data_IF_680170616884
#
_entry.id   IF_680170616884
#
_cell.length_a   1.000
_cell.length_b   1.000
_cell.length_c   1.000
_cell.angle_alpha   90.00
_cell.angle_beta   90.00
_cell.angle_gamma   90.00
#
_symmetry.space_group_name_H-M   'P 1'
#
loop_
_entity.id
_entity.type
_entity.pdbx_description
1 polymer ?
#
# COMPACT_ATOMS: atom_id res chain seq x y z
N UNK A 1 -11.14 -4.80 6.86
CA UNK A 1 -11.52 -5.21 5.83
C UNK A 1 -10.23 -4.67 4.88
N UNK A 2 -10.09 -5.92 4.25
CA UNK A 2 -8.66 -5.98 3.06
C UNK A 2 -8.95 -4.53 2.53
N UNK A 3 -8.01 -3.93 1.97
CA UNK A 3 -8.02 -2.77 1.02
C UNK A 3 -7.72 -3.40 -0.09
N UNK A 4 -8.80 -3.55 -0.79
CA UNK A 4 -8.16 -4.41 -2.07
C UNK A 4 -8.24 -3.41 -3.03
N UNK A 5 -8.96 -1.76 -2.93
CA UNK A 5 -8.65 -1.13 -3.88
C UNK A 5 -7.47 -0.96 -4.07
N UNK A 6 -6.64 -0.32 -3.09
CA UNK A 6 -5.39 0.06 -3.40
C UNK A 6 -4.17 -0.92 -3.48
N UNK A 7 -4.42 -2.24 -3.17
CA UNK A 7 -3.29 -3.33 -3.38
C UNK A 7 -3.44 -3.83 -4.97
N UNK A 8 -4.63 -3.31 -5.66
CA UNK A 8 -5.04 -3.97 -7.24
C UNK A 8 -3.96 -2.44 -8.17
N UNK A 9 -4.76 -1.36 -7.36
CA UNK A 9 -4.03 -0.30 -7.84
C UNK A 9 -2.48 -0.20 -8.27
N UNK A 10 -2.21 -0.22 -6.69
CA UNK A 10 -0.57 -0.74 -6.96
C UNK A 10 0.28 -1.43 -8.07
N UNK A 11 -0.78 -2.95 -7.61
CA UNK A 11 -0.20 -3.95 -8.49
C UNK A 11 -0.35 -3.55 -10.46
N UNK A 12 -1.44 -2.84 -10.49
CA UNK A 12 -1.77 -2.16 -12.02
C UNK A 12 -0.31 -1.07 -12.27
N UNK A 13 0.15 -0.56 -11.37
CA UNK A 13 1.08 0.37 -11.79
C UNK A 13 2.70 -0.23 -11.85
N UNK A 14 2.70 -1.99 -11.84
CA UNK A 14 3.77 -2.67 -11.25
C UNK A 14 4.97 -1.56 -10.31
N UNK A 15 4.08 -1.34 -9.28
CA UNK A 15 4.81 -1.22 -8.20
C UNK A 15 4.96 -1.60 -6.86
N UNK A 16 5.84 -1.91 -6.28
CA UNK A 16 6.10 -2.50 -5.12
C UNK A 16 5.56 -1.47 -3.67
N UNK A 17 5.42 -2.22 -2.62
CA UNK A 17 4.65 -1.37 -1.31
C UNK A 17 5.69 -0.38 -0.63
N UNK A 18 7.18 -0.90 -0.78
CA UNK A 18 8.54 0.36 -0.52
C UNK A 18 8.42 1.27 -1.51
N UNK A 19 8.62 1.04 -2.64
CA UNK A 19 8.14 2.33 -4.03
C UNK A 19 6.94 3.01 -3.73
N UNK A 20 6.04 2.86 -3.79
CA UNK A 20 4.50 3.70 -3.26
C UNK A 20 5.19 4.50 -2.05
N UNK A 21 5.32 3.29 -1.01
CA UNK A 21 5.76 4.26 0.36
C UNK A 21 6.75 5.35 0.35
N UNK A 22 7.84 4.99 -0.52
CA UNK A 22 8.99 6.39 -0.65
C UNK A 22 8.05 7.59 -1.32
N UNK A 23 7.24 7.49 -2.47
CA UNK A 23 6.49 8.09 -3.54
C UNK A 23 5.74 9.06 -2.63
N UNK A 24 5.26 8.43 -1.56
CA UNK A 24 4.05 9.13 -0.75
C UNK A 24 4.39 9.44 0.63
N UNK A 25 6.07 9.57 1.08
CA UNK A 25 6.40 9.64 2.25
C UNK A 25 5.84 8.87 3.40
N UNK A 26 5.86 7.36 2.94
CA UNK A 26 5.37 6.90 4.16
C UNK A 26 6.17 5.43 4.38
N UNK A 27 6.00 5.20 5.56
CA UNK A 27 6.87 3.62 6.07
C UNK A 27 6.54 2.09 4.65
N UNK A 28 7.12 1.57 4.82
CA UNK A 28 6.47 0.09 3.86
C UNK A 28 5.39 0.14 4.41
N UNK A 29 5.62 -0.36 5.93
CA UNK A 29 4.91 -1.12 6.55
C UNK A 29 3.51 -0.50 7.24
N UNK A 30 3.25 0.82 7.12
CA UNK A 30 1.90 2.13 6.70
C UNK A 30 1.22 1.51 5.50
N UNK A 31 2.14 1.23 4.57
CA UNK A 31 1.04 0.81 3.54
C UNK A 31 0.73 -0.43 3.26
N UNK A 32 1.38 -1.58 3.79
CA UNK A 32 0.99 -3.09 4.00
C UNK A 32 0.26 -2.86 5.10
N UNK A 33 0.15 -2.12 6.04
CA UNK A 33 -1.08 -2.21 7.27
C UNK A 33 -2.75 -1.78 6.60
N UNK A 34 -2.30 -0.45 5.53
CA UNK A 34 -3.50 -0.26 4.70
C UNK A 34 -3.96 -1.02 4.15
N UNK A 35 -3.42 -1.80 3.08
CA UNK A 35 -3.70 -2.87 2.25
C UNK A 35 -3.99 -4.07 3.30
N UNK A 36 -3.64 -4.83 4.18
CA UNK A 36 -4.31 -5.61 4.73
C UNK A 36 -5.84 -5.20 5.88
N UNK A 37 -5.65 -3.49 5.93
CA UNK A 37 -7.25 -3.02 6.41
C UNK A 37 -6.63 -2.77 8.28
N UNK A 38 -5.29 -2.80 8.72
CA UNK A 38 -5.39 -2.84 9.62
C UNK A 38 -4.92 -1.54 10.80
N UNK A 39 -5.12 -0.70 9.64
CA UNK A 39 -4.58 0.93 10.03
C UNK A 39 -5.87 1.67 10.02
N UNK A 40 -6.08 1.93 11.24
CA UNK A 40 -7.30 2.74 11.88
C UNK A 40 -6.82 4.25 12.05
#
# INVERSE_FOLDING_TARGET
MKNLRLKTARASMDLLQQSLAEKVGVSCQTIAAIEKGDYN
#
